data_IF_336816094481
#
_entry.id   IF_336816094481
#
_cell.length_a   1.000
_cell.length_b   1.000
_cell.length_c   1.000
_cell.angle_alpha   90.00
_cell.angle_beta   90.00
_cell.angle_gamma   90.00
#
_symmetry.space_group_name_H-M   'P 1'
#
loop_
_entity.id
_entity.type
_entity.pdbx_description
1 polymer ?
#
# COMPACT_ATOMS: atom_id res chain seq x y z
N UNK A 1 52.08 -11.22 -43.47
CA UNK A 1 50.78 -10.15 -43.22
C UNK A 1 49.82 -11.12 -42.25
N UNK A 2 50.13 -10.85 -40.79
CA UNK A 2 49.18 -11.60 -40.29
C UNK A 2 48.13 -10.80 -39.72
N UNK A 3 46.98 -11.09 -40.49
CA UNK A 3 45.87 -10.90 -40.11
C UNK A 3 45.04 -10.98 -38.21
N UNK A 4 44.96 -10.24 -37.50
CA UNK A 4 44.48 -10.30 -36.15
C UNK A 4 42.87 -10.01 -36.49
N UNK A 5 42.19 -11.02 -36.05
CA UNK A 5 40.93 -10.90 -35.35
C UNK A 5 40.38 -10.50 -33.88
N UNK A 6 40.59 -9.40 -33.54
CA UNK A 6 39.85 -9.55 -32.61
C UNK A 6 38.17 -9.59 -32.66
N UNK A 7 37.84 -10.65 -31.46
CA UNK A 7 36.98 -11.08 -31.05
C UNK A 7 36.04 -10.11 -30.20
N UNK A 8 35.34 -9.41 -30.87
CA UNK A 8 34.43 -8.60 -29.48
C UNK A 8 33.54 -9.31 -28.83
N UNK A 9 33.51 -10.00 -27.41
CA UNK A 9 32.79 -10.90 -26.77
C UNK A 9 31.81 -9.71 -25.81
N UNK A 10 30.90 -9.66 -26.60
CA UNK A 10 30.11 -8.65 -26.38
C UNK A 10 29.12 -9.28 -25.05
N UNK A 11 29.10 -8.79 -23.63
CA UNK A 11 28.28 -9.84 -22.55
C UNK A 11 27.33 -9.11 -22.61
N UNK A 12 26.24 -9.63 -22.90
CA UNK A 12 24.72 -9.34 -22.33
C UNK A 12 25.11 -9.49 -21.36
N UNK A 13 24.32 -8.19 -20.15
CA UNK A 13 23.92 -8.37 -18.62
C UNK A 13 22.43 -8.19 -18.92
N UNK A 14 21.62 -9.52 -18.77
CA UNK A 14 20.47 -9.83 -18.49
C UNK A 14 20.28 -9.29 -17.23
N UNK A 15 19.36 -7.91 -17.16
CA UNK A 15 18.70 -7.13 -15.86
C UNK A 15 17.79 -8.04 -15.73
N UNK A 16 17.95 -9.07 -14.66
CA UNK A 16 16.68 -9.48 -14.46
C UNK A 16 15.89 -8.29 -13.74
N UNK A 17 14.56 -7.67 -14.63
CA UNK A 17 13.59 -6.92 -14.00
C UNK A 17 12.68 -7.58 -12.86
N UNK A 18 12.45 -7.08 -11.75
CA UNK A 18 11.54 -7.62 -10.36
C UNK A 18 10.91 -7.05 -11.17
N UNK A 19 10.11 -7.46 -12.23
CA UNK A 19 8.39 -7.42 -12.29
C UNK A 19 7.54 -7.01 -10.73
N UNK A 20 7.76 -6.01 -10.11
CA UNK A 20 6.60 -5.99 -9.35
C UNK A 20 5.43 -5.75 -9.87
N UNK A 21 3.94 -6.29 -9.29
CA UNK A 21 3.32 -5.84 -9.95
C UNK A 21 2.48 -4.63 -9.94
N UNK A 22 2.59 -3.84 -11.00
CA UNK A 22 2.22 -2.91 -10.91
C UNK A 22 0.36 -2.40 -10.88
N UNK A 23 0.58 -1.50 -9.51
CA UNK A 23 -1.12 -1.10 -9.32
C UNK A 23 -1.55 -0.33 -10.19
N UNK A 24 -2.57 -0.55 -11.26
CA UNK A 24 -3.45 0.16 -12.29
C UNK A 24 -4.15 0.99 -11.21
N UNK A 25 -4.10 2.47 -10.72
CA UNK A 25 -4.90 3.07 -9.70
C UNK A 25 -6.25 4.02 -10.44
N UNK A 26 -6.07 3.64 -11.78
CA UNK A 26 -7.30 4.83 -12.73
C UNK A 26 -8.73 3.42 -12.44
N UNK A 27 -8.56 2.24 -12.14
CA UNK A 27 -10.00 1.94 -11.87
C UNK A 27 -10.00 1.48 -10.77
N UNK A 28 -9.62 2.44 -9.47
CA UNK A 28 -9.72 2.17 -8.54
C UNK A 28 -10.83 3.69 -7.45
N UNK A 29 -11.21 3.22 -6.80
CA UNK A 29 -12.19 4.52 -6.01
C UNK A 29 -11.84 4.52 -4.72
N UNK A 30 -11.36 5.94 -4.02
CA UNK A 30 -11.37 5.95 -2.90
C UNK A 30 -12.17 5.57 -1.81
N UNK A 31 -11.98 4.76 -1.21
CA UNK A 31 -12.59 4.30 -0.02
C UNK A 31 -12.78 5.11 1.37
N UNK A 32 -11.54 6.10 1.50
CA UNK A 32 -10.67 6.82 2.67
C UNK A 32 -9.83 7.83 2.14
N UNK A 33 -9.71 8.74 3.01
CA UNK A 33 -8.54 9.68 2.83
C UNK A 33 -8.48 10.56 4.16
N UNK A 34 -7.23 10.79 3.98
CA UNK A 34 -6.56 11.55 5.13
C UNK A 34 -5.80 12.42 5.08
N UNK A 35 -4.84 13.03 5.19
CA UNK A 35 -3.72 14.31 5.45
C UNK A 35 -3.34 14.27 6.97
N UNK A 36 -2.26 13.61 6.48
CA UNK A 36 -1.12 14.05 7.99
C UNK A 36 0.21 14.95 7.63
N UNK A 37 0.07 15.81 8.25
CA UNK A 37 1.46 16.62 7.51
C UNK A 37 1.30 17.11 6.86
N UNK A 38 2.68 16.77 5.79
CA UNK A 38 2.61 17.27 3.95
C UNK A 38 2.18 15.63 3.52
N UNK A 39 1.57 14.68 4.09
CA UNK A 39 1.12 13.49 3.62
C UNK A 39 -0.29 13.53 3.16
N UNK A 40 -0.33 13.23 2.33
CA UNK A 40 -2.03 12.44 2.18
C UNK A 40 -1.76 10.73 1.65
N UNK A 41 -3.17 10.70 2.46
CA UNK A 41 -3.35 9.09 2.98
C UNK A 41 -4.06 8.81 2.11
N UNK A 42 -4.39 8.07 1.09
CA UNK A 42 -5.63 7.18 0.21
C UNK A 42 -5.99 5.55 0.36
N UNK A 43 -6.65 5.22 0.96
CA UNK A 43 -7.26 3.82 0.92
C UNK A 43 -7.97 4.05 -0.29
N UNK A 44 -7.98 2.69 -1.43
CA UNK A 44 -8.57 2.96 -3.15
C UNK A 44 -8.52 0.94 -3.43
N UNK A 45 -10.10 1.20 -3.24
CA UNK A 45 -10.55 -0.26 -4.22
C UNK A 45 -11.80 0.08 -5.20
N UNK A 46 -11.62 -1.27 -5.86
CA UNK A 46 -12.69 -0.86 -6.76
C UNK A 46 -13.94 -0.71 -6.43
N UNK A 47 -14.49 -0.83 -5.55
CA UNK A 47 -15.88 -0.69 -5.11
C UNK A 47 -15.87 1.22 -4.64
N UNK A 48 -14.77 1.38 -3.72
CA UNK A 48 -15.05 2.60 -3.04
C UNK A 48 -15.48 2.18 -1.46
N UNK A 49 -15.83 1.17 -1.22
CA UNK A 49 -16.57 0.61 0.01
C UNK A 49 -15.46 -0.92 0.49
N UNK A 50 -15.71 -0.84 2.02
CA UNK A 50 -15.16 -1.91 2.56
C UNK A 50 -16.19 -2.99 2.70
N UNK A 51 -15.71 -4.33 2.07
CA UNK A 51 -17.31 -5.03 2.59
C UNK A 51 -17.09 -6.36 3.56
N UNK A 52 -17.58 -6.58 4.34
CA UNK A 52 -17.37 -8.25 5.19
C UNK A 52 -16.56 -9.20 4.36
N UNK A 53 -16.28 -9.86 5.20
CA UNK A 53 -15.06 -11.02 4.31
C UNK A 53 -13.64 -10.32 3.54
N UNK A 54 -13.21 -10.86 2.94
CA UNK A 54 -11.78 -10.80 2.35
C UNK A 54 -11.90 -9.56 1.53
N UNK A 55 -11.45 -8.49 1.56
CA UNK A 55 -10.97 -7.42 1.20
C UNK A 55 -9.69 -7.28 0.50
N UNK A 56 -9.32 -6.57 -0.93
CA UNK A 56 -7.80 -6.23 -1.25
C UNK A 56 -8.37 -4.68 -1.65
N UNK A 57 -7.35 -3.91 -1.09
CA UNK A 57 -7.16 -2.66 -1.23
C UNK A 57 -5.64 -1.91 -1.30
N UNK A 58 -5.72 -0.48 -1.72
CA UNK A 58 -4.44 -0.15 -2.23
C UNK A 58 -3.94 0.92 -0.52
N UNK A 59 -3.56 1.06 -0.75
CA UNK A 59 -2.62 2.42 -0.04
C UNK A 59 -1.69 3.24 -0.77
N UNK A 60 -2.16 4.47 -1.02
CA UNK A 60 -1.39 4.84 -1.42
C UNK A 60 -1.18 6.59 -0.49
N UNK A 61 0.13 6.30 -0.58
CA UNK A 61 1.19 7.73 0.11
C UNK A 61 1.18 8.77 -0.96
N UNK A 62 0.83 9.98 -0.75
CA UNK A 62 1.07 11.23 -1.75
C UNK A 62 1.87 12.26 -0.87
N UNK A 63 2.45 13.37 -1.28
CA UNK A 63 3.08 14.69 -0.71
C UNK A 63 2.19 15.73 -0.90
N UNK A 64 2.59 16.46 -0.32
CA UNK A 64 2.07 18.31 -0.84
C UNK A 64 1.79 18.61 -2.02
N UNK A 65 1.92 18.31 -3.08
CA UNK A 65 2.38 18.60 -4.69
C UNK A 65 1.14 17.44 -4.98
N UNK A 66 0.84 16.79 -4.77
CA UNK A 66 -0.01 15.28 -4.80
C UNK A 66 0.91 14.08 -5.87
N UNK A 67 2.17 14.38 -5.37
CA UNK A 67 3.06 12.98 -6.03
C UNK A 67 3.09 11.76 -5.16
N UNK A 68 3.48 10.54 -5.82
CA UNK A 68 3.70 9.56 -4.97
C UNK A 68 4.84 9.86 -3.47
N UNK A 69 4.44 9.38 -2.39
CA UNK A 69 5.72 9.82 -1.25
C UNK A 69 6.30 8.11 -1.07
N UNK A 70 7.58 7.98 -1.34
CA UNK A 70 7.89 6.52 -0.93
C UNK A 70 8.23 7.05 0.94
N UNK A 71 7.09 6.28 1.50
CA UNK A 71 7.40 6.43 3.09
C UNK A 71 8.47 5.31 3.47
N UNK A 72 8.73 4.54 3.18
CA UNK A 72 9.37 3.58 3.68
C UNK A 72 8.94 2.29 3.94
N UNK A 73 9.17 1.95 5.36
CA UNK A 73 8.98 0.44 5.46
C UNK A 73 7.06 1.34 6.44
N UNK A 74 6.09 0.19 6.18
CA UNK A 74 4.84 0.97 6.47
C UNK A 74 4.36 -0.61 7.07
N UNK A 75 3.24 -0.35 7.90
CA UNK A 75 2.21 -1.84 8.45
C UNK A 75 1.19 -1.27 8.93
N UNK A 76 0.08 -1.70 9.01
CA UNK A 76 -0.95 -1.80 8.95
C UNK A 76 -1.55 -2.85 9.96
N UNK A 77 -2.61 -2.32 10.86
CA UNK A 77 -3.40 -2.77 11.78
C UNK A 77 -5.05 -2.03 11.57
N UNK A 78 -5.67 -3.55 11.69
CA UNK A 78 -6.98 -3.00 11.58
C UNK A 78 -7.78 -3.70 13.01
N UNK A 79 -9.15 -3.06 13.41
CA UNK A 79 -9.37 -3.17 14.98
C UNK A 79 -10.94 -2.68 14.74
N UNK A 80 -11.75 -3.34 15.79
CA UNK A 80 -12.94 -2.92 15.51
C UNK A 80 -13.85 -2.77 16.92
N UNK A 81 -13.80 -1.92 18.07
CA UNK A 81 -14.18 -1.46 19.39
C UNK A 81 -15.96 -2.05 19.21
N UNK A 82 -16.12 -2.95 20.19
CA UNK A 82 -17.67 -3.40 20.72
C UNK A 82 -17.88 -2.83 22.27
N UNK A 83 -18.96 -2.54 21.97
CA UNK A 83 -19.15 -1.96 23.76
C UNK A 83 -19.24 -3.29 24.59
N UNK A 84 -18.44 -3.24 25.98
CA UNK A 84 -18.22 -4.36 26.76
C UNK A 84 -17.65 -5.35 26.73
N UNK A 85 -16.78 -5.45 25.67
CA UNK A 85 -16.27 -6.77 25.00
C UNK A 85 -14.84 -6.17 24.40
N UNK A 86 -13.57 -6.84 24.94
CA UNK A 86 -12.67 -6.50 24.22
C UNK A 86 -12.69 -5.96 22.63
N UNK A 87 -11.82 -5.11 22.17
CA UNK A 87 -11.68 -5.06 21.12
C UNK A 87 -11.29 -6.25 20.04
N UNK A 88 -12.38 -6.58 18.49
CA UNK A 88 -11.88 -7.38 17.99
C UNK A 88 -10.28 -6.75 16.89
N UNK A 89 -9.68 -7.61 17.06
CA UNK A 89 -8.54 -7.54 15.17
C UNK A 89 -8.76 -7.89 14.14
N UNK A 90 -8.72 -7.52 13.07
CA UNK A 90 -8.70 -7.72 11.78
C UNK A 90 -7.64 -8.41 11.49
N UNK A 91 -7.54 -9.46 10.37
CA UNK A 91 -6.18 -9.73 9.84
C UNK A 91 -5.89 -8.53 8.70
N UNK A 92 -5.01 -8.12 8.99
CA UNK A 92 -4.13 -7.38 7.45
C UNK A 92 -3.07 -7.78 7.39
N UNK A 93 -2.98 -7.73 5.87
CA UNK A 93 -1.39 -8.03 5.62
C UNK A 93 -1.19 -7.01 4.56
N UNK A 94 0.01 -6.50 4.62
CA UNK A 94 0.59 -5.30 3.51
C UNK A 94 1.57 -5.51 2.91
N UNK A 95 1.88 -5.62 1.27
CA UNK A 95 2.72 -5.60 0.46
C UNK A 95 2.96 -5.20 0.17
N UNK A 96 4.57 -4.74 -0.24
CA UNK A 96 4.92 -3.37 -1.35
C UNK A 96 4.69 -3.59 -2.53
N UNK A 97 4.58 -2.69 -3.44
CA UNK A 97 4.40 -2.95 -4.96
C UNK A 97 5.32 -2.82 -6.26
N UNK A 98 6.42 -2.33 -5.57
CA UNK A 98 7.71 -1.56 -5.99
C UNK A 98 7.06 -0.24 -7.19
N UNK A 99 6.31 0.34 -6.49
CA UNK A 99 6.03 1.48 -6.69
C UNK A 99 6.23 2.49 -5.80
N UNK A 100 6.11 3.64 -5.71
CA UNK A 100 6.49 4.70 -4.74
C UNK A 100 5.45 4.68 -4.13
N UNK A 101 5.38 4.74 -2.64
CA UNK A 101 4.19 4.97 -2.01
C UNK A 101 2.94 4.49 -2.01
N UNK A 102 3.12 3.40 -2.93
CA UNK A 102 1.59 2.27 -3.32
C UNK A 102 1.94 1.09 -2.24
N UNK A 103 1.25 0.50 -1.71
CA UNK A 103 1.03 -0.75 -1.41
C UNK A 103 -0.40 -1.55 -1.07
N UNK A 104 -0.18 -2.77 -1.67
CA UNK A 104 -0.99 -3.88 -1.12
C UNK A 104 -1.36 -3.91 0.07
N UNK A 105 -2.97 -4.56 0.40
CA UNK A 105 -3.38 -4.70 1.37
C UNK A 105 -4.57 -5.40 1.25
N UNK A 106 -4.25 -6.86 2.04
CA UNK A 106 -5.57 -7.40 1.84
C UNK A 106 -5.80 -7.93 3.42
N UNK A 107 -6.90 -7.55 3.14
CA UNK A 107 -7.82 -7.92 4.99
C UNK A 107 -8.81 -8.71 4.82
N UNK A 108 -9.29 -9.27 5.66
CA UNK A 108 -10.48 -10.38 6.08
C UNK A 108 -10.96 -9.30 7.75
N UNK A 109 -12.24 -8.99 7.17
CA UNK A 109 -13.45 -8.77 8.17
C UNK A 109 -14.24 -9.67 8.53
N UNK A 110 -14.28 -10.55 9.88
CA UNK A 110 -15.37 -11.06 10.20
C UNK A 110 -16.21 -10.38 10.22
N UNK A 111 -16.81 -9.30 10.55
CA UNK A 111 -17.98 -8.73 10.62
C UNK A 111 -18.32 -7.44 10.27
N UNK A 112 -19.61 -6.71 9.53
CA UNK A 112 -20.10 -5.48 9.37
C UNK A 112 -19.45 -4.87 10.37
N UNK A 113 -19.88 -3.70 10.33
CA UNK A 113 -19.60 -2.16 11.26
C UNK A 113 -18.21 -1.24 11.35
N UNK A 114 -18.12 -0.10 12.24
CA UNK A 114 -17.32 0.61 12.29
C UNK A 114 -16.06 -0.28 12.81
N UNK A 115 -14.84 -0.11 11.68
CA UNK A 115 -13.61 -0.29 11.54
C UNK A 115 -12.46 0.96 11.56
N UNK A 116 -11.79 0.40 12.56
CA UNK A 116 -9.95 1.17 12.28
C UNK A 116 -9.14 0.88 11.86
N UNK A 117 -8.55 1.35 11.33
CA UNK A 117 -6.86 0.83 10.67
C UNK A 117 -6.15 1.87 11.12
N UNK A 118 -5.34 1.51 11.47
CA UNK A 118 -3.99 2.17 11.68
C UNK A 118 -2.98 1.83 10.76
N UNK A 119 -2.35 3.00 10.46
CA UNK A 119 -1.04 3.04 9.57
C UNK A 119 0.20 3.52 10.04
N UNK A 120 1.39 3.32 10.20
CA UNK A 120 2.63 3.55 11.00
C UNK A 120 3.74 3.58 9.66
N UNK A 121 4.10 4.21 9.84
CA UNK A 121 5.28 4.32 8.33
C UNK A 121 6.93 4.75 9.66
N UNK A 122 7.49 4.38 8.80
CA UNK A 122 9.12 4.71 9.08
C UNK A 122 9.88 5.04 7.55
N UNK A 123 10.59 6.15 7.06
CA UNK A 123 11.30 5.97 6.31
C UNK A 123 12.07 7.61 6.04
N UNK A 124 11.75 7.96 4.62
CA UNK A 124 12.55 9.11 4.26
C UNK A 124 11.61 10.26 4.62
N UNK A 125 10.09 10.46 5.11
CA UNK A 125 9.48 11.42 5.44
C UNK A 125 9.41 11.32 6.80
N UNK A 126 10.15 10.54 7.45
CA UNK A 126 10.41 10.62 9.11
C UNK A 126 8.84 9.02 9.17
N UNK A 127 9.20 9.57 10.68
CA UNK A 127 7.91 8.44 10.98
C UNK A 127 7.12 8.57 12.32
N UNK A 128 5.66 8.18 11.96
CA UNK A 128 4.79 8.70 11.93
C UNK A 128 3.66 7.49 11.50
N UNK A 129 2.25 8.31 12.29
CA UNK A 129 1.27 7.31 12.20
C UNK A 129 0.08 7.90 12.25
N UNK A 130 -0.91 7.06 11.68
CA UNK A 130 -2.54 7.53 11.50
C UNK A 130 -3.75 6.32 11.54
N UNK A 131 -4.84 7.06 12.33
CA UNK A 131 -5.83 5.61 11.89
C UNK A 131 -7.06 6.52 11.29
N UNK A 132 -7.68 5.71 10.56
CA UNK A 132 -8.77 5.55 9.17
C UNK A 132 -10.06 5.00 10.26
N UNK A 133 -11.03 5.51 9.97
CA UNK A 133 -12.57 5.06 10.45
C UNK A 133 -12.81 4.69 9.22
N UNK A 134 -13.72 3.42 9.15
CA UNK A 134 -14.19 2.92 7.58
C UNK A 134 -15.13 2.17 8.13
N UNK A 135 -16.65 2.49 7.63
CA UNK A 135 -17.44 0.98 7.73
C UNK A 135 -17.29 0.26 6.78
N UNK A 136 -17.22 -0.94 7.56
CA UNK A 136 -17.52 -2.40 6.67
C UNK A 136 -18.91 -2.93 6.71
N UNK A 137 -19.41 -2.75 5.74
CA UNK A 137 -20.45 -3.29 4.79
C UNK A 137 -20.60 -4.66 4.91
#
# INVERSE_FOLDING_TARGET
MKTFHVIVLTSIFAVAGCSGDKVNLSDLKPAASKSVGKLTIVLLNKSGELMQGQNEFVVQFKDDQGQPADVGDVQIGSSMSMPSMAPMSGDSELTPTGQAGIYKVTSNFAMSGAWHFTLSWNGPYGQGHTTFNSNVR
#
